data_IF_198364598474
#
_entry.id   IF_198364598474
#
_cell.length_a   1.000
_cell.length_b   1.000
_cell.length_c   1.000
_cell.angle_alpha   90.00
_cell.angle_beta   90.00
_cell.angle_gamma   90.00
#
_symmetry.space_group_name_H-M   'P 1'
#
loop_
_entity.id
_entity.type
_entity.pdbx_description
1 polymer ?
#
# COMPACT_ATOMS: atom_id res chain seq x y z
N UNK A 1 -61.38 7.20 -51.87
CA UNK A 1 -61.67 6.89 -50.72
C UNK A 1 -60.00 6.03 -50.35
N UNK A 2 -58.66 6.92 -50.05
CA UNK A 2 -57.65 6.18 -49.93
C UNK A 2 -57.28 6.74 -48.94
N UNK A 3 -56.39 5.63 -48.58
CA UNK A 3 -55.73 6.57 -46.65
C UNK A 3 -54.52 5.31 -47.04
N UNK A 4 -53.19 5.77 -47.46
CA UNK A 4 -52.23 5.64 -47.23
C UNK A 4 -52.04 5.06 -45.80
N UNK A 5 -51.26 3.79 -45.10
CA UNK A 5 -50.97 3.93 -44.03
C UNK A 5 -49.61 4.28 -44.16
N UNK A 6 -49.06 5.12 -43.19
CA UNK A 6 -47.63 5.30 -43.14
C UNK A 6 -47.32 4.58 -42.17
N UNK A 7 -46.64 3.38 -41.99
CA UNK A 7 -45.69 2.24 -40.78
C UNK A 7 -44.56 3.12 -40.83
N UNK A 8 -44.55 4.17 -39.41
CA UNK A 8 -43.12 4.97 -39.14
C UNK A 8 -42.72 3.53 -37.92
N UNK A 9 -41.45 3.21 -38.76
CA UNK A 9 -40.42 2.64 -37.78
C UNK A 9 -39.82 3.34 -36.67
N UNK A 10 -40.16 3.45 -35.65
CA UNK A 10 -39.12 4.08 -34.69
C UNK A 10 -38.53 3.55 -34.09
N UNK A 11 -37.06 3.63 -34.73
CA UNK A 11 -35.97 2.68 -34.34
C UNK A 11 -35.39 3.50 -33.14
N UNK A 12 -35.24 3.36 -31.78
CA UNK A 12 -34.95 3.31 -30.68
C UNK A 12 -33.58 3.15 -30.79
N UNK A 13 -32.52 4.09 -30.87
CA UNK A 13 -30.85 4.29 -30.77
C UNK A 13 -31.09 4.51 -28.98
N UNK A 14 -30.70 3.10 -28.74
CA UNK A 14 -29.94 3.19 -27.19
C UNK A 14 -28.58 3.72 -27.23
N UNK A 15 -28.42 5.14 -26.89
CA UNK A 15 -27.41 5.94 -26.99
C UNK A 15 -26.94 5.21 -24.90
N UNK A 16 -26.31 4.69 -25.01
CA UNK A 16 -25.79 4.54 -23.48
C UNK A 16 -24.78 5.44 -23.09
N UNK A 17 -25.83 6.85 -22.30
CA UNK A 17 -24.94 7.61 -21.41
C UNK A 17 -24.26 6.96 -20.35
N UNK A 18 -22.97 7.08 -20.25
CA UNK A 18 -22.05 7.01 -19.40
C UNK A 18 -22.40 8.08 -18.36
N UNK A 19 -22.69 7.06 -16.91
CA UNK A 19 -22.89 8.33 -15.88
C UNK A 19 -21.01 8.69 -15.34
N UNK A 20 -20.71 9.57 -16.14
CA UNK A 20 -19.52 10.31 -15.45
C UNK A 20 -19.79 10.23 -13.85
N UNK A 21 -18.25 9.82 -13.49
CA UNK A 21 -18.48 10.34 -11.93
C UNK A 21 -18.34 11.95 -11.46
N UNK A 22 -19.40 12.13 -10.22
CA UNK A 22 -20.18 13.25 -9.71
C UNK A 22 -18.92 14.06 -9.95
N UNK A 23 -19.18 15.67 -10.19
CA UNK A 23 -18.01 16.24 -10.18
C UNK A 23 -17.85 16.47 -8.73
N UNK A 24 -16.29 16.65 -8.11
CA UNK A 24 -15.96 16.71 -7.05
C UNK A 24 -15.90 15.45 -5.95
N UNK A 25 -16.53 14.57 -6.92
CA UNK A 25 -16.59 12.98 -5.88
C UNK A 25 -15.15 12.70 -4.93
N UNK A 26 -14.03 13.03 -5.69
CA UNK A 26 -12.83 12.30 -5.02
C UNK A 26 -12.05 13.58 -5.02
N UNK A 27 -12.93 14.86 -4.69
CA UNK A 27 -11.45 16.29 -4.22
C UNK A 27 -10.85 15.93 -2.93
N UNK A 28 -11.35 15.23 -1.81
CA UNK A 28 -10.95 14.89 -0.71
C UNK A 28 -9.79 13.77 -0.51
N UNK A 29 -9.42 12.64 -1.61
CA UNK A 29 -8.72 12.36 -2.01
C UNK A 29 -7.68 12.64 -2.79
N UNK A 30 -7.52 14.17 -3.29
CA UNK A 30 -6.44 14.70 -4.14
C UNK A 30 -4.94 14.87 -3.38
N UNK A 31 -4.11 14.28 -4.18
CA UNK A 31 -2.86 14.30 -3.66
C UNK A 31 -2.45 13.42 -2.35
N UNK A 32 -3.23 12.82 -1.87
CA UNK A 32 -2.94 12.03 -0.66
C UNK A 32 -2.56 10.62 -0.85
N UNK A 33 -1.88 9.78 -0.16
CA UNK A 33 -0.93 8.66 -1.05
C UNK A 33 -1.32 7.63 0.49
N UNK A 34 -0.96 6.28 0.25
CA UNK A 34 -0.78 5.22 1.59
C UNK A 34 -2.22 5.36 2.66
N UNK A 35 -2.06 5.56 3.47
CA UNK A 35 -3.52 5.23 4.96
C UNK A 35 -4.57 6.42 4.69
N UNK A 36 -3.40 7.37 4.45
CA UNK A 36 -4.49 9.06 4.35
C UNK A 36 -5.41 9.13 3.27
N UNK A 37 -4.73 8.37 2.14
CA UNK A 37 -5.94 8.33 0.98
C UNK A 37 -6.66 6.86 0.75
N UNK A 38 -6.39 6.18 1.54
CA UNK A 38 -7.31 4.77 2.19
C UNK A 38 -8.48 5.34 3.17
N UNK A 39 -7.84 6.19 4.00
CA UNK A 39 -9.16 6.71 4.99
C UNK A 39 -9.72 7.82 4.39
N UNK A 40 -9.30 8.62 2.98
CA UNK A 40 -9.96 9.51 2.43
C UNK A 40 -10.99 8.89 1.61
N UNK A 41 -10.90 7.56 1.12
CA UNK A 41 -11.64 6.94 0.10
C UNK A 41 -12.88 6.35 1.39
N UNK A 42 -12.28 5.86 2.36
CA UNK A 42 -13.22 5.30 2.99
C UNK A 42 -14.52 6.17 3.58
N UNK A 43 -14.18 7.85 3.72
CA UNK A 43 -14.65 8.63 4.44
C UNK A 43 -16.13 8.72 3.09
N UNK A 44 -15.18 8.86 1.85
CA UNK A 44 -16.32 8.85 0.36
C UNK A 44 -16.95 8.17 0.39
N UNK A 45 -16.34 6.67 0.59
CA UNK A 45 -17.81 5.22 0.18
C UNK A 45 -18.08 5.00 1.25
N UNK A 46 -18.10 5.47 2.48
CA UNK A 46 -18.29 5.14 3.63
C UNK A 46 -19.94 4.96 3.97
N UNK A 47 -20.73 5.65 3.24
CA UNK A 47 -22.20 5.62 3.09
C UNK A 47 -22.47 5.37 1.66
N UNK A 48 -23.77 4.33 2.13
CA UNK A 48 -24.38 3.80 1.14
C UNK A 48 -25.85 3.52 1.38
N UNK A 49 -26.85 3.34 0.50
CA UNK A 49 -28.05 2.85 0.30
C UNK A 49 -28.27 1.54 0.43
N UNK A 50 -28.29 1.12 1.54
CA UNK A 50 -28.30 -0.56 1.79
C UNK A 50 -29.65 -0.52 0.93
N UNK A 51 -29.32 -2.53 0.74
CA UNK A 51 -30.83 -3.19 -0.55
C UNK A 51 -31.34 -4.13 0.40
N UNK A 52 -32.26 -4.99 0.55
CA UNK A 52 -32.00 -6.14 1.26
C UNK A 52 -31.75 -7.09 0.34
N UNK A 53 -31.33 -8.33 1.00
CA UNK A 53 -30.54 -9.59 0.39
C UNK A 53 -31.71 -9.95 -0.67
N UNK A 54 -32.76 -10.64 0.08
CA UNK A 54 -34.17 -11.05 -0.84
C UNK A 54 -35.21 -9.65 -0.12
N UNK A 55 -36.52 -9.64 -1.85
CA UNK A 55 -37.42 -8.87 -0.99
C UNK A 55 -38.48 -9.07 -2.13
N UNK A 56 -39.55 -8.49 -1.85
CA UNK A 56 -40.64 -8.20 -2.67
C UNK A 56 -40.27 -6.63 -3.64
N UNK A 57 -39.73 -5.78 -3.21
CA UNK A 57 -39.29 -4.74 -3.55
C UNK A 57 -37.66 -4.91 -4.17
N UNK A 58 -37.52 -3.79 -4.81
CA UNK A 58 -36.01 -4.15 -5.10
C UNK A 58 -34.92 -4.55 -3.77
N UNK A 59 -34.03 -5.40 -4.47
CA UNK A 59 -32.89 -5.96 -3.35
C UNK A 59 -31.93 -6.06 -4.06
N UNK A 60 -31.19 -7.17 -4.11
CA UNK A 60 -29.99 -7.29 -4.78
C UNK A 60 -29.51 -8.30 -5.90
N UNK A 61 -30.98 -9.23 -6.39
CA UNK A 61 -30.93 -9.81 -7.25
C UNK A 61 -31.04 -9.05 -8.28
N UNK A 62 -32.08 -7.72 -8.14
CA UNK A 62 -32.78 -6.72 -9.04
C UNK A 62 -31.55 -5.98 -9.62
N UNK A 63 -30.25 -5.73 -8.69
CA UNK A 63 -29.39 -5.02 -8.96
C UNK A 63 -28.16 -5.78 -9.79
N UNK A 64 -27.98 -7.09 -10.03
CA UNK A 64 -27.23 -7.87 -9.92
C UNK A 64 -27.58 -8.41 -11.63
N UNK A 65 -29.13 -8.04 -11.71
CA UNK A 65 -29.56 -8.39 -13.40
C UNK A 65 -29.44 -7.86 -14.13
N UNK A 66 -28.53 -6.52 -13.59
CA UNK A 66 -28.49 -5.50 -14.27
C UNK A 66 -27.00 -5.01 -14.44
N UNK A 67 -26.49 -5.17 -13.53
CA UNK A 67 -24.76 -4.94 -13.17
C UNK A 67 -23.55 -5.63 -13.62
N UNK A 68 -24.32 -7.48 -14.04
CA UNK A 68 -23.50 -8.11 -14.10
C UNK A 68 -24.33 -8.54 -15.83
N UNK A 69 -25.15 -7.78 -16.43
CA UNK A 69 -26.06 -8.55 -17.26
C UNK A 69 -25.31 -9.01 -18.25
N UNK A 70 -25.05 -10.34 -19.42
CA UNK A 70 -24.37 -10.67 -20.28
C UNK A 70 -24.57 -9.61 -21.30
N UNK A 71 -23.40 -9.30 -22.27
CA UNK A 71 -23.61 -8.10 -23.35
C UNK A 71 -24.07 -8.92 -24.56
N UNK A 72 -24.10 -9.85 -24.76
CA UNK A 72 -24.06 -10.60 -25.47
C UNK A 72 -25.68 -11.22 -25.42
N UNK A 73 -26.05 -11.03 -24.53
CA UNK A 73 -27.73 -11.96 -24.26
C UNK A 73 -28.28 -11.11 -22.91
N UNK A 74 -29.20 -9.89 -23.20
CA UNK A 74 -29.56 -9.04 -21.98
C UNK A 74 -30.57 -9.90 -21.27
N UNK A 75 -31.37 -11.15 -21.44
CA UNK A 75 -32.01 -11.90 -20.75
C UNK A 75 -30.91 -12.83 -20.06
N UNK A 76 -30.07 -12.72 -19.99
CA UNK A 76 -28.71 -13.31 -19.00
C UNK A 76 -27.67 -12.72 -18.04
N UNK A 77 -27.48 -12.90 -17.19
CA UNK A 77 -26.07 -12.56 -16.71
C UNK A 77 -25.01 -13.13 -17.07
N UNK A 78 -24.04 -12.90 -16.91
CA UNK A 78 -22.66 -13.34 -16.60
C UNK A 78 -22.16 -14.20 -15.41
N UNK A 79 -21.77 -15.11 -15.33
CA UNK A 79 -21.25 -15.69 -14.11
C UNK A 79 -19.61 -14.91 -14.11
N UNK A 80 -19.20 -14.66 -13.01
CA UNK A 80 -17.63 -14.28 -12.73
C UNK A 80 -17.03 -15.68 -13.05
N UNK A 81 -16.87 -16.88 -12.38
CA UNK A 81 -16.16 -17.45 -12.21
C UNK A 81 -15.62 -18.43 -13.46
N UNK A 82 -17.36 -19.00 -13.82
CA UNK A 82 -17.63 -20.12 -14.89
C UNK A 82 -17.23 -19.01 -16.22
N UNK A 83 -17.83 -17.62 -16.34
CA UNK A 83 -18.11 -17.20 -17.71
C UNK A 83 -19.73 -17.79 -18.33
N UNK A 84 -20.15 -18.59 -17.39
CA UNK A 84 -21.44 -19.00 -18.47
C UNK A 84 -22.81 -17.65 -18.91
N UNK A 85 -23.26 -17.95 -19.73
CA UNK A 85 -24.57 -16.82 -19.92
C UNK A 85 -25.68 -17.54 -18.93
N UNK A 86 -26.35 -17.22 -17.93
CA UNK A 86 -27.39 -17.70 -16.92
C UNK A 86 -28.86 -17.16 -17.19
N UNK A 87 -29.79 -17.77 -17.21
CA UNK A 87 -30.90 -16.88 -17.27
C UNK A 87 -31.18 -16.22 -15.78
N UNK A 88 -31.43 -14.80 -16.35
CA UNK A 88 -31.45 -13.83 -15.32
C UNK A 88 -32.68 -14.05 -14.62
N UNK A 89 -33.81 -15.06 -14.84
CA UNK A 89 -35.01 -14.91 -14.07
C UNK A 89 -34.62 -16.22 -13.49
N UNK A 90 -33.78 -17.33 -14.03
CA UNK A 90 -33.55 -17.99 -12.59
C UNK A 90 -32.67 -17.82 -11.51
N UNK A 91 -33.33 -17.47 -11.00
CA UNK A 91 -32.35 -16.64 -9.31
C UNK A 91 -32.60 -17.78 -8.48
N UNK A 92 -31.32 -18.81 -7.98
CA UNK A 92 -31.44 -19.83 -7.09
C UNK A 92 -31.86 -21.05 -7.80
N UNK A 93 -33.42 -20.98 -8.42
CA UNK A 93 -34.11 -22.00 -9.12
C UNK A 93 -34.19 -23.28 -8.07
N UNK A 94 -33.96 -23.53 -7.10
CA UNK A 94 -34.09 -24.54 -6.17
C UNK A 94 -32.30 -25.82 -6.04
N UNK A 95 -31.64 -24.28 -7.04
CA UNK A 95 -30.31 -24.80 -6.79
C UNK A 95 -30.22 -25.11 -8.44
N UNK A 96 -30.91 -25.11 -9.07
CA UNK A 96 -30.60 -25.42 -10.59
C UNK A 96 -30.74 -23.37 -10.86
N UNK A 97 -30.38 -22.12 -10.74
CA UNK A 97 -30.00 -21.24 -11.01
C UNK A 97 -28.65 -21.08 -11.02
N UNK A 98 -28.46 -19.68 -10.83
CA UNK A 98 -27.19 -18.70 -10.54
C UNK A 98 -27.59 -18.12 -8.78
N UNK A 99 -26.64 -17.96 -8.29
CA UNK A 99 -26.61 -17.31 -6.81
C UNK A 99 -25.92 -15.88 -7.43
N UNK A 100 -25.77 -15.22 -5.87
CA UNK A 100 -25.28 -14.11 -5.71
C UNK A 100 -23.70 -14.54 -4.82
N UNK A 101 -22.13 -14.51 -5.74
CA UNK A 101 -21.29 -14.53 -5.14
C UNK A 101 -21.17 -13.46 -4.35
N UNK A 102 -20.29 -13.97 -2.90
CA UNK A 102 -19.06 -12.98 -1.76
C UNK A 102 -18.17 -13.11 -2.73
N UNK A 103 -17.74 -12.11 -3.60
CA UNK A 103 -16.08 -11.84 -4.09
C UNK A 103 -15.31 -11.39 -2.66
N UNK A 104 -15.54 -11.21 -1.86
CA UNK A 104 -15.07 -11.30 -0.41
C UNK A 104 -16.00 -12.71 0.53
N UNK A 105 -15.51 -13.28 0.63
CA UNK A 105 -15.97 -13.90 1.53
C UNK A 105 -16.47 -13.83 2.77
N UNK A 106 -17.99 -14.24 2.93
CA UNK A 106 -18.61 -13.65 4.18
C UNK A 106 -17.57 -14.58 5.33
N UNK A 107 -17.63 -16.08 5.20
CA UNK A 107 -16.66 -16.59 6.75
C UNK A 107 -15.24 -15.78 6.99
N UNK A 108 -15.20 -15.00 5.93
CA UNK A 108 -13.27 -14.45 6.12
C UNK A 108 -13.61 -13.22 6.50
N UNK A 109 -14.78 -12.46 7.97
CA UNK A 109 -14.74 -11.20 8.01
C UNK A 109 -15.97 -11.63 8.82
N UNK A 110 -16.89 -12.80 9.01
CA UNK A 110 -17.81 -13.14 9.87
C UNK A 110 -19.09 -12.58 9.59
N UNK A 111 -19.53 -11.91 8.92
CA UNK A 111 -20.59 -11.34 8.70
C UNK A 111 -21.74 -11.86 7.62
N UNK A 112 -22.90 -11.24 8.63
CA UNK A 112 -24.14 -11.95 7.90
C UNK A 112 -24.71 -11.47 6.28
N UNK A 113 -26.12 -11.90 5.74
CA UNK A 113 -27.01 -11.23 5.03
C UNK A 113 -27.38 -10.40 5.31
N UNK A 114 -27.52 -9.49 6.53
CA UNK A 114 -28.45 -8.34 6.47
C UNK A 114 -27.76 -7.53 6.11
N UNK A 115 -28.90 -6.18 5.97
CA UNK A 115 -28.03 -4.93 5.30
C UNK A 115 -26.89 -4.14 5.67
N UNK A 116 -25.89 -3.93 5.09
CA UNK A 116 -24.30 -3.48 4.78
C UNK A 116 -23.40 -4.50 4.22
N UNK A 117 -22.89 -4.90 4.70
CA UNK A 117 -21.55 -5.28 4.40
C UNK A 117 -21.88 -6.92 3.36
N UNK A 118 -23.02 -7.00 3.92
CA UNK A 118 -23.22 -8.59 3.28
C UNK A 118 -24.63 -8.44 2.12
N UNK A 119 -24.99 -7.16 1.74
CA UNK A 119 -25.51 -7.03 1.00
C UNK A 119 -25.00 -6.01 -0.30
N UNK A 120 -23.69 -5.33 -0.33
CA UNK A 120 -22.73 -4.11 -0.75
C UNK A 120 -22.79 -5.02 -1.74
N UNK A 121 -23.68 -4.46 -3.07
CA UNK A 121 -23.41 -4.90 -4.63
C UNK A 121 -22.47 -4.82 -5.20
N UNK A 122 -21.23 -3.98 -4.65
CA UNK A 122 -20.16 -4.08 -5.41
C UNK A 122 -19.08 -5.14 -4.76
N UNK A 123 -19.63 -5.72 -3.56
CA UNK A 123 -18.95 -7.18 -3.43
C UNK A 123 -19.94 -8.09 -3.73
N UNK A 124 -20.70 -8.17 -4.52
CA UNK A 124 -22.20 -9.41 -4.81
C UNK A 124 -21.49 -9.38 -6.14
N UNK A 125 -22.08 -10.46 -6.61
CA UNK A 125 -21.76 -11.02 -8.64
C UNK A 125 -22.47 -12.41 -8.85
N UNK A 126 -22.67 -12.14 -9.64
CA UNK A 126 -23.73 -13.42 -10.31
C UNK A 126 -22.96 -14.52 -10.22
N UNK A 127 -23.29 -15.57 -10.00
CA UNK A 127 -22.20 -17.03 -10.24
C UNK A 127 -22.89 -18.33 -10.32
N UNK A 128 -22.73 -19.03 -11.24
CA UNK A 128 -23.33 -20.27 -11.09
C UNK A 128 -23.02 -21.02 -9.73
N UNK A 129 -23.86 -21.59 -9.55
CA UNK A 129 -24.30 -22.15 -7.90
C UNK A 129 -23.31 -23.09 -7.57
N UNK A 130 -22.81 -24.24 -8.72
CA UNK A 130 -21.62 -24.83 -8.62
C UNK A 130 -20.28 -24.56 -8.64
N UNK A 131 -19.95 -23.62 -9.00
CA UNK A 131 -18.68 -22.57 -9.26
C UNK A 131 -18.53 -22.06 -8.09
N UNK A 132 -19.67 -21.73 -7.56
CA UNK A 132 -19.32 -20.75 -6.50
C UNK A 132 -19.53 -21.61 -4.95
N UNK A 133 -19.97 -22.62 -5.04
CA UNK A 133 -19.84 -23.79 -4.28
C UNK A 133 -18.32 -23.95 -4.14
N UNK A 134 -17.91 -24.39 -5.70
CA UNK A 134 -16.41 -25.11 -5.69
C UNK A 134 -15.32 -24.07 -5.18
N UNK A 135 -15.53 -22.58 -5.68
CA UNK A 135 -15.06 -21.34 -4.75
C UNK A 135 -14.57 -21.46 -3.36
N UNK A 136 -16.07 -21.71 -2.82
CA UNK A 136 -16.34 -21.87 -1.21
C UNK A 136 -15.34 -20.47 -1.00
N UNK A 137 -14.76 -20.38 -0.01
CA UNK A 137 -13.95 -19.41 1.18
C UNK A 137 -12.45 -19.70 0.56
N UNK A 138 -11.97 -20.60 -0.31
CA UNK A 138 -10.88 -20.06 -0.79
C UNK A 138 -10.18 -19.01 -1.42
N UNK A 139 -8.90 -18.66 -1.07
CA UNK A 139 -7.77 -17.66 -1.08
C UNK A 139 -7.69 -17.23 -2.61
N UNK A 140 -7.65 -15.82 -2.80
CA UNK A 140 -7.69 -15.93 -4.74
C UNK A 140 -6.09 -15.63 -4.64
N UNK A 141 -5.40 -16.35 -5.36
CA UNK A 141 -3.67 -16.61 -5.33
C UNK A 141 -4.09 -17.45 -6.68
N UNK A 142 -2.91 -17.62 -7.65
CA UNK A 142 -2.54 -18.49 -8.74
C UNK A 142 -2.61 -19.90 -8.21
N UNK A 143 -3.16 -20.78 -8.97
CA UNK A 143 -3.36 -21.89 -9.00
C UNK A 143 -3.34 -22.77 -10.16
N UNK A 144 -3.60 -24.31 -9.98
CA UNK A 144 -2.39 -25.16 -11.17
C UNK A 144 -3.88 -26.34 -11.29
N UNK A 145 -4.92 -26.53 -10.70
CA UNK A 145 -5.98 -27.50 -11.22
C UNK A 145 -7.03 -26.87 -11.73
N UNK A 146 -7.17 -27.04 -13.70
CA UNK A 146 -8.15 -25.91 -14.00
C UNK A 146 -9.35 -27.32 -13.28
N UNK A 147 -10.39 -26.02 -12.55
CA UNK A 147 -11.84 -26.47 -12.44
C UNK A 147 -12.46 -26.55 -13.94
N UNK A 148 -13.34 -27.94 -13.69
CA UNK A 148 -14.59 -28.36 -14.59
C UNK A 148 -15.76 -28.32 -14.08
N UNK A 149 -16.39 -27.09 -14.05
CA UNK A 149 -17.86 -27.60 -13.79
C UNK A 149 -18.73 -28.46 -14.11
N UNK A 150 -19.38 -29.61 -13.24
CA UNK A 150 -20.06 -30.95 -13.73
C UNK A 150 -21.04 -31.11 -12.84
N UNK A 151 -21.27 -29.80 -12.41
CA UNK A 151 -22.81 -29.72 -11.11
C UNK A 151 -23.74 -28.37 -11.58
N UNK A 152 -25.20 -28.77 -11.00
CA UNK A 152 -25.70 -28.01 -11.74
C UNK A 152 -26.44 -27.79 -13.24
N UNK A 153 -27.23 -26.93 -13.65
CA UNK A 153 -27.80 -26.90 -14.57
C UNK A 153 -26.52 -26.19 -16.16
N UNK A 154 -25.57 -25.43 -15.42
CA UNK A 154 -24.75 -24.95 -16.77
C UNK A 154 -23.70 -26.25 -16.25
N UNK A 155 -22.72 -26.90 -16.85
CA UNK A 155 -22.00 -27.25 -16.95
C UNK A 155 -20.64 -27.39 -18.47
N UNK A 156 -19.65 -27.83 -17.84
CA UNK A 156 -18.50 -27.20 -18.82
C UNK A 156 -16.90 -27.21 -18.03
N UNK A 157 -15.79 -27.14 -19.32
CA UNK A 157 -14.73 -26.48 -18.47
C UNK A 157 -14.67 -24.94 -18.20
N UNK A 158 -14.44 -24.71 -17.63
CA UNK A 158 -14.44 -23.30 -17.16
C UNK A 158 -12.53 -22.58 -17.24
N UNK A 159 -12.28 -21.31 -16.80
CA UNK A 159 -11.03 -21.03 -17.30
C UNK A 159 -11.04 -20.49 -16.21
N UNK A 160 -11.39 -21.02 -14.96
CA UNK A 160 -11.31 -21.10 -13.64
C UNK A 160 -9.96 -21.98 -13.42
N UNK A 161 -9.18 -21.94 -12.11
CA UNK A 161 -8.42 -23.49 -11.27
C UNK A 161 -8.34 -22.87 -10.12
N UNK A 162 -8.24 -24.07 -9.63
CA UNK A 162 -7.84 -24.54 -7.49
C UNK A 162 -6.77 -24.72 -7.77
N UNK A 163 -5.76 -25.37 -6.01
CA UNK A 163 -5.01 -25.87 -5.82
C UNK A 163 -6.04 -26.46 -4.26
N UNK A 164 -6.39 -27.45 -3.84
CA UNK A 164 -6.70 -28.20 -2.71
C UNK A 164 -5.35 -28.31 -1.41
N UNK A 165 -4.34 -28.37 -1.48
CA UNK A 165 -3.81 -27.60 -1.08
C UNK A 165 -3.00 -26.69 -0.10
N UNK A 166 -2.92 -25.77 -0.84
CA UNK A 166 -2.59 -23.61 -0.40
C UNK A 166 -4.18 -23.35 -0.21
N UNK A 167 -5.13 -24.24 -0.72
CA UNK A 167 -6.52 -23.95 -0.41
C UNK A 167 -6.78 -22.54 -1.49
N UNK A 168 -6.38 -22.63 -2.50
CA UNK A 168 -6.72 -21.11 -3.27
C UNK A 168 -7.52 -21.67 -4.72
N UNK A 169 -8.04 -20.14 -5.15
CA UNK A 169 -8.97 -19.85 -6.50
C UNK A 169 -8.08 -19.05 -7.29
N UNK A 170 -8.10 -19.63 -8.46
CA UNK A 170 -7.42 -18.58 -9.37
C UNK A 170 -8.50 -18.44 -10.35
N UNK A 171 -9.55 -17.12 -10.85
CA UNK A 171 -10.66 -16.71 -11.36
C UNK A 171 -10.14 -17.13 -12.95
N UNK A 172 -10.60 -16.75 -13.90
CA UNK A 172 -10.55 -16.20 -15.47
C UNK A 172 -9.86 -15.36 -15.30
N UNK A 173 -8.64 -15.03 -16.37
CA UNK A 173 -8.04 -13.88 -16.35
C UNK A 173 -8.92 -12.71 -16.90
N UNK A 174 -10.09 -13.06 -17.19
CA UNK A 174 -10.79 -11.60 -18.06
C UNK A 174 -11.64 -11.13 -16.98
N UNK A 175 -11.24 -11.44 -15.71
CA UNK A 175 -12.12 -10.85 -13.68
C UNK A 175 -10.87 -10.88 -13.02
N UNK A 176 -9.97 -10.82 -13.50
CA UNK A 176 -8.89 -11.03 -12.36
C UNK A 176 -8.50 -9.53 -11.68
N UNK A 177 -8.77 -8.80 -12.62
CA UNK A 177 -8.96 -7.36 -12.04
C UNK A 177 -10.28 -7.09 -11.76
N UNK A 178 -10.79 -7.17 -11.98
CA UNK A 178 -12.42 -7.12 -11.36
C UNK A 178 -12.68 -7.45 -9.85
N UNK A 179 -11.96 -8.64 -9.90
CA UNK A 179 -11.95 -9.31 -8.43
C UNK A 179 -10.99 -8.45 -7.34
N UNK A 180 -10.11 -8.03 -8.24
CA UNK A 180 -8.75 -7.44 -7.21
C UNK A 180 -9.41 -6.00 -6.57
N UNK A 181 -9.91 -5.03 -7.86
CA UNK A 181 -10.90 -3.92 -7.38
C UNK A 181 -11.55 -4.25 -6.15
N UNK A 182 -12.29 -5.09 -6.43
CA UNK A 182 -13.71 -5.57 -5.77
C UNK A 182 -13.03 -6.08 -4.42
N UNK A 183 -11.71 -6.83 -4.07
CA UNK A 183 -11.44 -6.83 -2.87
C UNK A 183 -10.83 -6.14 -2.08
N UNK A 184 -9.93 -4.70 -3.10
CA UNK A 184 -9.61 -3.47 -2.29
C UNK A 184 -10.59 -2.69 -1.80
N UNK A 185 -11.94 -2.67 -2.72
CA UNK A 185 -12.76 -1.83 -2.39
C UNK A 185 -13.14 -2.03 -1.23
N UNK A 186 -13.77 -4.15 -0.82
CA UNK A 186 -14.07 -4.11 0.38
C UNK A 186 -12.88 -3.55 2.08
N UNK A 187 -11.81 -4.46 1.70
CA UNK A 187 -10.71 -3.50 2.32
C UNK A 187 -10.73 -1.85 2.92
N UNK A 188 -11.10 -1.31 2.01
CA UNK A 188 -11.22 0.03 2.17
C UNK A 188 -12.28 0.68 2.57
N UNK A 189 -13.47 0.25 2.66
CA UNK A 189 -14.60 0.64 2.81
C UNK A 189 -15.23 -0.07 4.51
N UNK A 190 -14.67 -1.22 4.55
CA UNK A 190 -14.97 -2.04 5.96
C UNK A 190 -13.71 -2.17 6.70
N UNK A 191 -13.69 -0.97 7.43
CA UNK A 191 -12.11 -0.72 8.61
C UNK A 191 -12.91 -1.10 10.09
N UNK A 192 -14.11 -1.24 10.45
CA UNK A 192 -14.15 -1.85 11.60
C UNK A 192 -14.51 -0.44 12.45
N UNK A 193 -14.89 0.40 11.48
CA UNK A 193 -14.91 1.97 12.60
C UNK A 193 -16.23 2.28 12.82
N UNK A 194 -17.47 1.16 12.37
CA UNK A 194 -19.07 1.12 12.59
C UNK A 194 -19.37 0.21 13.44
N UNK A 195 -20.32 0.62 13.76
CA UNK A 195 -21.15 -0.66 15.10
C UNK A 195 -21.79 -2.02 14.15
N UNK A 196 -20.95 -3.44 13.68
CA UNK A 196 -21.52 -4.04 13.50
C UNK A 196 -20.62 -4.33 11.61
N UNK A 197 -19.21 -3.10 11.55
CA UNK A 197 -18.71 -3.22 10.16
C UNK A 197 -17.26 -4.12 10.88
N UNK A 198 -17.17 -5.02 10.12
CA UNK A 198 -15.90 -6.06 10.01
C UNK A 198 -15.02 -4.88 9.80
N UNK A 199 -13.62 -4.98 10.11
CA UNK A 199 -12.13 -5.05 9.46
C UNK A 199 -11.75 -5.83 8.74
N UNK A 200 -12.30 -5.51 7.55
CA UNK A 200 -11.78 -6.30 6.20
C UNK A 200 -10.17 -5.43 5.95
N UNK A 201 -8.88 -6.68 6.20
CA UNK A 201 -7.79 -6.37 5.69
C UNK A 201 -7.46 -7.18 4.79
N UNK A 202 -6.27 -6.69 3.68
CA UNK A 202 -5.68 -7.85 3.08
C UNK A 202 -4.37 -8.39 3.48
N UNK A 203 -4.06 -9.18 3.04
CA UNK A 203 -3.06 -9.71 3.66
C UNK A 203 -1.65 -10.64 2.55
N UNK A 204 -0.58 -11.23 3.11
CA UNK A 204 -0.06 -11.91 1.90
C UNK A 204 0.08 -13.49 2.44
N UNK A 205 -0.57 -14.36 3.97
CA UNK A 205 -0.62 -15.03 4.34
C UNK A 205 -1.96 -15.75 3.80
N UNK A 206 -1.72 -16.98 2.68
CA UNK A 206 -2.52 -17.83 2.70
C UNK A 206 -3.77 -18.07 3.87
N UNK A 207 -5.24 -18.22 3.90
CA UNK A 207 -5.90 -18.69 5.38
C UNK A 207 -6.10 -19.85 4.74
N UNK A 208 -6.27 -20.96 6.07
CA UNK A 208 -7.24 -21.86 5.73
C UNK A 208 -8.81 -21.80 5.62
N UNK A 209 -9.20 -23.08 5.48
CA UNK A 209 -10.56 -23.25 4.91
C UNK A 209 -11.68 -22.92 6.32
N UNK A 210 -11.11 -23.79 7.40
CA UNK A 210 -11.43 -23.15 8.68
C UNK A 210 -11.29 -21.74 9.37
N UNK A 211 -10.29 -21.28 9.23
CA UNK A 211 -10.00 -19.67 9.32
C UNK A 211 -10.65 -18.45 8.90
N UNK A 212 -11.31 -17.67 9.89
CA UNK A 212 -12.38 -17.04 10.32
C UNK A 212 -12.08 -15.01 10.47
N UNK A 213 -10.35 -15.45 10.41
CA UNK A 213 -9.78 -13.96 10.24
C UNK A 213 -10.57 -12.65 9.14
N UNK A 214 -10.77 -11.75 9.19
CA UNK A 214 -11.43 -10.89 8.60
C UNK A 214 -10.02 -10.58 7.26
N UNK A 215 -9.11 -11.11 6.77
CA UNK A 215 -8.08 -11.67 5.93
C UNK A 215 -8.88 -12.83 4.67
N UNK A 216 -8.31 -11.48 3.46
CA UNK A 216 -8.53 -12.43 2.43
C UNK A 216 -7.60 -12.11 1.40
N UNK A 217 -7.48 -13.11 0.55
CA UNK A 217 -6.43 -13.15 -0.49
C UNK A 217 -4.89 -12.30 -0.61
N UNK A 218 -4.14 -12.81 -1.71
CA UNK A 218 -3.10 -12.36 -1.40
C UNK A 218 -2.38 -10.59 -1.95
N UNK A 219 -2.16 -9.84 -1.22
CA UNK A 219 -2.12 -8.35 -1.56
C UNK A 219 -1.33 -7.93 -2.77
N UNK A 220 0.09 -9.14 -2.83
CA UNK A 220 1.42 -9.26 -4.21
C UNK A 220 -0.16 -9.80 -5.35
N UNK A 221 -0.28 -10.59 -5.41
CA UNK A 221 -1.21 -11.25 -6.17
C UNK A 221 -2.43 -10.51 -6.71
N UNK A 222 -3.27 -9.69 -6.03
CA UNK A 222 -4.10 -8.52 -6.51
C UNK A 222 -3.81 -7.97 -6.84
N UNK A 223 -2.72 -6.81 -6.78
CA UNK A 223 -2.13 -6.12 -7.31
C UNK A 223 -1.55 -6.36 -8.53
N UNK A 224 -0.66 -7.75 -8.86
CA UNK A 224 -0.25 -8.05 -10.07
C UNK A 224 -1.27 -8.25 -10.96
N UNK A 225 -2.85 -8.85 -10.46
CA UNK A 225 -3.71 -8.97 -11.28
C UNK A 225 -4.82 -7.95 -11.65
N UNK A 226 -4.71 -6.41 -10.83
CA UNK A 226 -5.11 -5.59 -11.64
C UNK A 226 -3.97 -5.07 -12.55
N UNK A 227 -3.00 -4.82 -12.53
CA UNK A 227 -2.22 -4.40 -13.55
C UNK A 227 -2.33 -4.72 -15.17
N UNK A 228 -2.48 -6.53 -14.91
CA UNK A 228 -2.25 -7.33 -15.91
C UNK A 228 -4.13 -7.51 -16.69
N UNK A 229 -4.97 -6.75 -15.74
CA UNK A 229 -6.19 -7.01 -16.48
C UNK A 229 -6.96 -5.28 -15.69
N UNK A 230 -6.58 -4.58 -16.92
CA UNK A 230 -6.90 -3.01 -16.68
C UNK A 230 -8.54 -3.11 -16.44
N UNK A 231 -8.79 -1.63 -15.96
CA UNK A 231 -10.27 -1.45 -16.04
C UNK A 231 -11.57 -1.11 -17.62
N UNK A 232 -11.86 -2.88 -17.49
CA UNK A 232 -12.41 -2.61 -18.34
C UNK A 232 -13.97 -1.06 -18.59
N UNK A 233 -14.77 -2.01 -19.79
CA UNK A 233 -15.56 -0.73 -20.12
C UNK A 233 -17.05 -1.76 -19.41
N UNK A 234 -17.14 -2.85 -19.46
CA UNK A 234 -18.48 -3.64 -18.77
C UNK A 234 -17.68 -3.07 -17.01
N UNK A 235 -16.70 -3.57 -16.36
CA UNK A 235 -16.63 -2.91 -15.34
C UNK A 235 -17.23 -1.21 -14.71
N UNK A 236 -16.68 -0.28 -15.65
CA UNK A 236 -17.19 1.17 -15.76
C UNK A 236 -18.56 0.67 -15.87
N UNK A 237 -19.58 0.43 -16.46
CA UNK A 237 -20.69 0.24 -16.59
C UNK A 237 -21.33 -0.33 -15.06
N UNK A 238 -20.77 -1.67 -14.78
CA UNK A 238 -21.18 -2.28 -13.82
C UNK A 238 -21.15 -0.92 -12.35
N UNK A 239 -20.27 -0.65 -12.43
CA UNK A 239 -19.77 0.61 -11.29
C UNK A 239 -20.75 1.94 -11.32
N UNK A 240 -21.26 2.25 -12.75
CA UNK A 240 -22.07 3.10 -13.26
C UNK A 240 -23.89 2.65 -12.52
N UNK A 241 -24.08 1.25 -12.90
CA UNK A 241 -25.21 0.60 -12.27
C UNK A 241 -25.40 0.39 -10.88
N UNK A 242 -24.37 0.27 -10.36
CA UNK A 242 -24.45 0.44 -8.95
C UNK A 242 -24.47 1.46 -7.89
N UNK A 243 -23.90 2.53 -8.82
CA UNK A 243 -23.55 3.85 -8.01
C UNK A 243 -25.78 4.12 -8.45
N UNK A 244 -26.44 3.87 -9.50
CA UNK A 244 -27.62 4.22 -9.30
C UNK A 244 -28.55 4.06 -7.96
N UNK A 245 -28.06 2.61 -7.61
CA UNK A 245 -28.74 1.92 -6.28
C UNK A 245 -28.35 2.74 -5.45
N UNK A 246 -26.75 2.08 -4.82
CA UNK A 246 -26.38 2.26 -3.78
C UNK A 246 -25.55 3.88 -3.32
N UNK A 247 -25.83 4.38 -4.50
CA UNK A 247 -25.22 6.36 -4.22
C UNK A 247 -23.63 6.08 -3.82
N UNK A 248 -22.91 4.80 -3.51
CA UNK A 248 -21.46 5.18 -3.87
C UNK A 248 -20.98 4.14 -4.97
N UNK A 249 -19.54 4.53 -4.98
CA UNK A 249 -18.54 4.41 -6.35
C UNK A 249 -17.72 3.41 -5.78
N UNK A 250 -17.14 2.46 -6.39
CA UNK A 250 -15.84 1.58 -6.27
C UNK A 250 -14.64 2.33 -6.76
N UNK A 251 -14.29 3.55 -5.45
CA UNK A 251 -12.70 3.91 -5.93
C UNK A 251 -12.13 3.47 -7.33
N UNK A 252 -11.19 1.96 -7.17
CA UNK A 252 -10.66 0.80 -7.32
C UNK A 252 -10.62 0.97 -8.84
N UNK A 253 -12.07 1.25 -9.34
CA UNK A 253 -12.52 1.43 -10.88
C UNK A 253 -12.33 2.52 -11.78
N UNK A 254 -12.86 3.94 -10.95
CA UNK A 254 -12.94 5.26 -11.15
C UNK A 254 -11.75 5.55 -11.39
N UNK A 255 -10.64 5.08 -10.39
CA UNK A 255 -9.03 5.75 -10.33
C UNK A 255 -8.23 4.57 -10.09
N UNK A 256 -8.20 3.34 -11.24
CA UNK A 256 -7.63 2.51 -10.83
C UNK A 256 -5.88 2.66 -10.18
N UNK A 257 -5.01 4.26 -10.71
CA UNK A 257 -4.09 4.54 -9.95
C UNK A 257 -4.35 4.56 -8.50
N UNK A 258 -5.27 4.46 -7.62
CA UNK A 258 -5.35 4.38 -6.48
C UNK A 258 -4.66 3.43 -6.05
N UNK A 259 -4.72 2.27 -6.67
CA UNK A 259 -4.11 0.89 -5.79
C UNK A 259 -2.89 0.99 -5.52
N UNK A 260 -1.94 1.92 -6.93
CA UNK A 260 -0.47 1.80 -6.53
C UNK A 260 0.06 3.29 -5.28
N UNK A 261 -0.75 4.08 -5.16
CA UNK A 261 -0.80 5.20 -3.96
C UNK A 261 -1.57 4.32 -2.81
N UNK A 262 -1.95 3.42 -2.81
CA UNK A 262 -2.26 2.83 -1.16
C UNK A 262 -0.97 1.91 -1.14
N UNK A 263 -1.40 1.27 -1.80
CA UNK A 263 -0.21 -0.79 -1.88
C UNK A 263 0.78 -0.54 -2.89
N UNK A 264 1.29 0.63 -3.48
CA UNK A 264 1.91 0.11 -4.51
C UNK A 264 3.81 0.48 -3.96
N UNK A 265 4.01 1.06 -2.46
CA UNK A 265 4.52 0.84 -1.75
C UNK A 265 5.09 -0.86 -1.03
N UNK A 266 4.10 -1.34 -0.95
CA UNK A 266 3.66 -2.68 -0.26
C UNK A 266 3.93 -3.69 -1.56
N UNK A 267 4.31 -3.53 -2.80
CA UNK A 267 4.67 -4.31 -4.19
C UNK A 267 6.34 -4.75 -3.60
N UNK A 268 6.81 -4.69 -2.22
CA UNK A 268 8.39 -5.46 -1.97
C UNK A 268 7.99 -7.22 -2.08
N UNK A 269 8.56 -7.49 -3.43
CA UNK A 269 8.78 -8.77 -4.18
C UNK A 269 8.90 -9.97 -2.67
N UNK A 270 8.23 -11.24 -2.72
CA UNK A 270 9.11 -12.25 -2.10
C UNK A 270 10.53 -12.24 -1.74
N UNK A 271 11.09 -11.15 -1.01
CA UNK A 271 12.54 -11.22 -1.11
C UNK A 271 12.53 -11.16 0.99
N UNK A 272 12.37 -11.49 1.59
CA UNK A 272 12.60 -11.33 3.13
C UNK A 272 13.87 -10.63 3.40
N UNK A 273 13.85 -9.75 3.10
CA UNK A 273 15.38 -8.72 3.22
C UNK A 273 14.54 -8.87 5.41
N UNK A 274 15.73 -9.61 5.44
CA UNK A 274 16.17 -10.15 7.06
C UNK A 274 16.78 -8.71 7.74
N UNK A 275 17.49 -8.31 7.12
CA UNK A 275 17.97 -6.66 7.44
C UNK A 275 18.48 -6.17 6.72
N UNK A 276 18.53 -4.77 6.88
CA UNK A 276 19.82 -3.91 6.37
C UNK A 276 19.97 -2.96 7.21
N UNK A 277 21.62 -2.90 7.34
CA UNK A 277 22.62 -2.27 8.89
C UNK A 277 23.00 -1.70 8.19
N UNK A 278 23.70 -0.68 8.79
CA UNK A 278 25.31 0.15 9.03
C UNK A 278 25.64 0.92 9.96
N UNK A 279 27.13 0.49 10.08
CA UNK A 279 27.73 1.28 10.80
C UNK A 279 28.68 1.88 10.46
N UNK A 280 29.41 3.40 11.09
CA UNK A 280 30.33 3.77 10.80
C UNK A 280 31.77 3.26 11.61
N UNK A 281 32.98 3.22 10.72
CA UNK A 281 34.30 2.90 10.25
C UNK A 281 35.19 3.60 9.98
N UNK A 282 35.14 4.22 11.34
CA UNK A 282 36.41 5.62 10.41
C UNK A 282 35.56 6.61 9.66
N UNK A 283 35.68 6.60 8.62
CA UNK A 283 35.13 7.38 7.62
C UNK A 283 33.93 6.93 6.85
N UNK A 284 34.24 5.14 6.87
CA UNK A 284 33.93 4.54 6.09
C UNK A 284 32.50 3.99 6.71
N UNK A 285 31.64 4.18 5.69
CA UNK A 285 29.69 3.59 6.31
C UNK A 285 29.97 2.15 5.55
N UNK A 286 30.07 0.98 6.64
CA UNK A 286 29.98 -0.35 6.82
C UNK A 286 28.45 -0.44 6.39
N UNK A 287 27.94 -1.53 5.38
CA UNK A 287 26.74 -1.49 4.79
C UNK A 287 26.15 -3.14 4.94
N UNK A 288 25.55 -3.80 5.76
CA UNK A 288 25.56 -5.28 5.96
C UNK A 288 23.74 -5.24 5.71
N UNK A 289 23.43 -6.81 4.56
CA UNK A 289 22.50 -6.75 4.60
C UNK A 289 22.29 -8.19 4.49
N UNK A 290 21.23 -9.09 4.97
CA UNK A 290 20.43 -10.26 4.78
C UNK A 290 19.48 -10.30 4.23
N UNK A 291 19.55 -11.14 3.30
CA UNK A 291 18.02 -12.17 2.30
C UNK A 291 17.27 -13.19 2.86
N UNK A 292 16.27 -13.57 2.60
CA UNK A 292 16.15 -15.03 2.74
C UNK A 292 15.18 -15.32 1.42
N UNK A 293 14.73 -16.52 1.11
CA UNK A 293 13.70 -16.54 0.05
C UNK A 293 13.36 -15.86 -1.12
N UNK A 294 14.72 -16.13 -1.78
CA UNK A 294 14.88 -14.94 -2.74
C UNK A 294 14.27 -15.73 -4.26
N UNK A 295 13.49 -15.34 -5.31
CA UNK A 295 13.22 -15.63 -6.14
C UNK A 295 13.37 -14.44 -7.26
N UNK A 296 13.73 -14.73 -8.15
CA UNK A 296 13.92 -13.53 -9.35
C UNK A 296 14.64 -11.90 -8.96
N UNK A 297 15.46 -12.45 -8.15
CA UNK A 297 16.26 -10.92 -7.98
C UNK A 297 17.38 -11.14 -8.77
N UNK A 298 18.20 -9.59 -9.27
CA UNK A 298 18.66 -8.99 -10.45
C UNK A 298 20.24 -8.57 -9.67
N UNK A 299 19.68 -7.97 -8.99
CA UNK A 299 20.76 -7.17 -8.07
C UNK A 299 19.88 -6.05 -7.28
N UNK A 300 20.85 -5.81 -5.97
CA UNK A 300 20.77 -4.54 -4.84
C UNK A 300 21.34 -2.89 -5.19
N UNK A 301 20.47 -2.22 -5.56
CA UNK A 301 21.29 -0.54 -6.07
C UNK A 301 21.40 -0.41 -4.77
N UNK A 302 22.47 0.54 -3.97
CA UNK A 302 23.38 1.10 -2.94
C UNK A 302 22.73 2.50 -3.44
N UNK A 303 21.64 3.07 -2.82
CA UNK A 303 21.58 4.44 -2.64
C UNK A 303 21.65 5.15 -1.98
N UNK A 304 22.35 6.58 -1.77
CA UNK A 304 22.72 7.10 -0.86
C UNK A 304 22.25 8.66 -0.95
N UNK A 305 21.46 9.38 0.47
CA UNK A 305 20.79 10.92 0.25
C UNK A 305 21.53 11.51 1.66
N UNK A 306 21.53 12.91 1.06
CA UNK A 306 22.21 13.71 2.18
C UNK A 306 20.84 14.56 3.51
N UNK A 307 20.05 14.15 2.63
CA UNK A 307 18.45 14.82 3.42
C UNK A 307 17.38 13.85 3.81
N UNK A 308 17.64 12.23 3.57
CA UNK A 308 16.72 11.35 3.43
C UNK A 308 15.80 11.31 2.61
N UNK A 309 15.62 12.18 1.95
CA UNK A 309 14.26 12.79 0.29
C UNK A 309 14.98 11.71 -0.84
N UNK A 310 15.75 12.46 -1.55
CA UNK A 310 16.63 12.18 -2.51
C UNK A 310 17.63 11.24 -3.01
N UNK A 311 17.62 10.14 -3.36
CA UNK A 311 18.53 9.25 -3.16
C UNK A 311 19.12 9.05 -4.62
N UNK A 312 20.53 9.23 -4.76
CA UNK A 312 21.26 8.58 -5.47
C UNK A 312 21.92 7.20 -5.52
N UNK A 313 22.09 6.48 -6.98
CA UNK A 313 23.14 5.36 -6.73
C UNK A 313 24.30 5.60 -6.58
N UNK A 314 24.65 4.58 -5.43
CA UNK A 314 26.33 4.52 -5.82
C UNK A 314 26.72 2.91 -6.56
N UNK A 315 26.56 2.05 -6.33
CA UNK A 315 26.72 0.85 -6.95
C UNK A 315 25.83 0.02 -6.71
N UNK A 316 25.65 -1.01 -8.11
CA UNK A 316 25.19 -2.33 -7.79
C UNK A 316 25.73 -3.77 -7.38
N UNK A 317 25.16 -4.25 -6.97
CA UNK A 317 25.45 -5.50 -6.55
C UNK A 317 25.12 -6.55 -6.73
N UNK A 318 25.63 -7.34 -7.58
CA UNK A 318 24.56 -8.83 -8.34
C UNK A 318 24.10 -9.48 -7.18
N UNK A 319 22.72 -10.11 -7.47
CA UNK A 319 22.28 -11.61 -6.51
C UNK A 319 22.84 -12.40 -6.93
N UNK A 320 23.39 -13.14 -5.69
CA UNK A 320 23.44 -14.77 -5.99
C UNK A 320 23.14 -15.79 -5.05
N UNK A 321 22.17 -16.47 -5.98
CA UNK A 321 21.44 -17.52 -5.08
C UNK A 321 22.23 -18.31 -3.91
N UNK A 322 23.16 -18.76 -3.47
CA UNK A 322 23.78 -19.40 -2.58
C UNK A 322 24.42 -18.60 -1.44
N UNK A 323 24.05 -17.08 -1.53
CA UNK A 323 24.35 -16.22 -0.76
C UNK A 323 23.55 -15.59 -0.33
N UNK A 324 22.92 -15.41 1.22
CA UNK A 324 22.31 -14.54 1.76
C UNK A 324 23.03 -13.90 2.63
N UNK A 325 23.95 -13.48 2.69
CA UNK A 325 24.71 -12.13 3.72
C UNK A 325 25.55 -11.27 2.69
N UNK A 326 25.47 -10.03 2.32
CA UNK A 326 26.03 -9.19 1.34
C UNK A 326 26.21 -7.95 2.76
N UNK A 327 27.29 -7.31 1.69
CA UNK A 327 27.69 -5.86 2.44
C UNK A 327 29.28 -5.04 1.38
N UNK A 328 28.97 -3.80 1.38
CA UNK A 328 29.60 -3.00 0.80
C UNK A 328 30.10 -2.09 1.56
N UNK A 329 30.91 -1.28 1.71
CA UNK A 329 31.84 0.08 2.60
C UNK A 329 31.70 1.47 1.55
N UNK A 330 31.20 2.47 1.72
CA UNK A 330 31.02 4.16 1.30
C UNK A 330 31.96 4.76 2.37
N UNK A 331 33.04 5.89 1.87
CA UNK A 331 33.02 7.03 2.51
C UNK A 331 32.01 7.98 2.44
N UNK A 332 32.12 8.24 3.38
CA UNK A 332 31.26 9.32 4.06
C UNK A 332 31.82 10.86 4.59
N UNK A 333 31.61 12.29 4.52
CA UNK A 333 32.44 13.38 4.86
C UNK A 333 31.00 14.20 5.99
N UNK A 334 30.29 13.38 5.70
CA UNK A 334 29.13 14.16 6.91
C UNK A 334 28.13 12.75 6.76
N UNK A 335 26.80 13.30 7.81
CA UNK A 335 25.61 12.55 8.00
C UNK A 335 25.08 11.86 7.04
N UNK A 336 24.89 10.55 6.87
CA UNK A 336 24.22 10.21 5.40
C UNK A 336 23.44 8.72 5.58
N UNK A 337 22.28 8.88 4.78
CA UNK A 337 21.14 8.24 4.63
C UNK A 337 20.87 6.81 3.76
N UNK A 338 21.20 5.83 3.80
CA UNK A 338 21.62 5.09 2.51
C UNK A 338 20.02 4.06 2.95
N UNK A 339 19.62 3.21 1.24
CA UNK A 339 18.45 2.50 0.97
C UNK A 339 18.92 1.87 0.65
N UNK A 340 18.16 0.37 0.28
CA UNK A 340 18.86 -0.51 -0.68
C UNK A 340 17.70 -0.55 -2.19
N UNK A 341 18.07 -0.24 -3.00
CA UNK A 341 16.64 -0.55 -4.16
C UNK A 341 16.99 -1.70 -4.86
N UNK A 342 15.99 -3.16 -4.50
CA UNK A 342 16.20 -4.11 -4.80
C UNK A 342 15.90 -4.33 -6.63
N UNK A 343 16.47 -4.64 -7.21
CA UNK A 343 16.08 -4.81 -8.82
C UNK A 343 16.02 -6.47 -9.22
N UNK A 344 14.48 -6.76 -10.06
CA UNK A 344 14.09 -8.05 -10.54
C UNK A 344 14.93 -8.33 -11.94
N UNK A 345 15.26 -9.29 -12.25
CA UNK A 345 15.29 -9.58 -13.61
C UNK A 345 14.38 -8.54 -14.91
N UNK A 346 12.92 -8.47 -14.53
CA UNK A 346 11.74 -8.29 -15.62
C UNK A 346 11.89 -6.75 -15.10
N UNK A 347 12.66 -6.04 -14.66
CA UNK A 347 13.10 -4.49 -14.10
C UNK A 347 11.85 -4.05 -13.09
N UNK A 348 11.47 -4.76 -12.40
CA UNK A 348 10.94 -4.37 -11.08
C UNK A 348 11.47 -4.06 -10.06
N UNK A 349 10.79 -3.34 -9.06
CA UNK A 349 12.47 -2.41 -8.00
C UNK A 349 11.23 -2.96 -6.78
N UNK A 350 12.09 -2.78 -5.57
CA UNK A 350 11.73 -2.69 -4.54
C UNK A 350 12.61 -2.27 -3.39
N UNK A 351 12.14 -1.37 -2.23
CA UNK A 351 13.09 -0.70 -1.29
C UNK A 351 13.15 -1.02 -0.19
N UNK A 352 14.41 -1.30 0.54
CA UNK A 352 14.59 -1.64 2.08
C UNK A 352 14.01 0.01 2.83
N UNK A 353 14.02 -0.50 4.22
CA UNK A 353 13.96 0.67 5.01
C UNK A 353 15.66 1.46 4.79
N UNK A 354 15.25 3.16 4.94
CA UNK A 354 16.22 4.01 5.38
C UNK A 354 16.91 3.56 6.29
N UNK A 355 18.40 3.58 6.73
CA UNK A 355 19.29 3.36 8.07
C UNK A 355 19.81 5.21 7.65
N UNK A 356 20.27 5.96 8.72
CA UNK A 356 21.06 6.84 8.81
C UNK A 356 22.30 6.50 9.54
N UNK A 357 22.96 7.03 9.28
CA UNK A 357 24.83 7.10 9.50
C UNK A 357 25.05 8.58 9.85
N UNK A 358 25.26 8.78 11.49
CA UNK A 358 25.70 9.90 11.45
C UNK A 358 27.05 10.02 11.76
N UNK A 359 27.95 11.12 10.81
CA UNK A 359 29.17 11.19 11.31
C UNK A 359 28.98 11.60 12.23
N UNK A 360 30.28 11.18 13.15
CA UNK A 360 30.67 11.47 14.60
C UNK A 360 31.25 12.92 14.68
N UNK A 361 30.49 13.77 15.16
CA UNK A 361 31.02 15.52 14.95
C UNK A 361 32.34 15.41 15.93
N UNK A 362 33.01 15.85 14.72
CA UNK A 362 34.83 16.24 15.68
C UNK A 362 34.45 17.04 16.85
N UNK A 363 35.08 16.39 17.49
CA UNK A 363 34.89 16.88 19.15
C UNK A 363 35.80 18.39 18.92
N UNK A 364 34.97 19.43 19.50
CA UNK A 364 35.23 20.80 19.64
C UNK A 364 36.87 21.05 19.42
N UNK A 365 37.80 21.49 19.06
CA UNK A 365 39.40 21.64 19.52
C UNK A 365 39.46 22.79 20.16
N UNK A 366 39.84 22.74 21.35
CA UNK A 366 40.26 24.34 22.11
C UNK A 366 42.05 24.15 21.93
N UNK A 367 42.02 25.22 21.33
CA UNK A 367 43.29 25.81 21.29
C UNK A 367 43.78 27.32 22.39
N UNK A 368 44.61 27.18 23.31
CA UNK A 368 45.59 27.80 23.93
C UNK A 368 46.06 28.79 23.18
N UNK A 369 46.11 29.88 23.06
CA UNK A 369 47.22 30.65 21.81
C UNK A 369 48.11 31.47 22.42
N UNK A 370 49.03 31.52 22.69
CA UNK A 370 50.55 32.13 23.98
C UNK A 370 49.69 32.75 25.12
N UNK A 371 48.60 32.40 25.94
CA UNK A 371 48.04 32.88 26.95
C UNK A 371 47.39 34.11 27.00
N UNK A 372 46.91 34.74 25.41
CA UNK A 372 46.74 35.51 24.78
C UNK A 372 44.86 35.49 24.76
N UNK A 373 44.96 34.30 23.78
CA UNK A 373 43.29 33.83 23.58
C UNK A 373 42.87 32.28 23.41
N UNK A 374 41.80 31.94 23.95
CA UNK A 374 41.49 30.93 23.51
C UNK A 374 40.78 30.45 22.26
N UNK A 375 41.06 29.83 21.55
CA UNK A 375 40.46 29.69 20.05
C UNK A 375 39.52 28.40 19.92
N UNK A 376 38.15 28.67 20.02
CA UNK A 376 37.40 27.26 19.65
C UNK A 376 37.43 27.05 18.31
N UNK A 377 37.52 25.85 17.72
CA UNK A 377 37.69 25.78 17.16
C UNK A 377 36.53 24.25 16.19
N UNK A 378 35.00 24.51 16.05
CA UNK A 378 33.85 23.48 15.75
C UNK A 378 33.20 23.98 14.44
N UNK A 379 32.17 23.67 14.05
CA UNK A 379 31.16 23.55 13.29
C UNK A 379 29.99 24.07 13.28
N UNK A 380 29.59 23.51 14.53
CA UNK A 380 28.72 23.86 15.34
C UNK A 380 27.90 25.01 15.30
N UNK A 381 26.23 25.22 14.68
CA UNK A 381 25.61 27.00 14.60
C UNK A 381 25.73 27.59 16.07
N UNK A 382 25.56 26.58 17.06
CA UNK A 382 25.03 27.71 17.89
C UNK A 382 25.65 26.97 19.15
N UNK A 383 26.75 27.51 19.85
CA UNK A 383 27.91 27.35 21.57
C UNK A 383 27.21 27.88 22.45
N UNK A 384 26.86 27.30 23.61
CA UNK A 384 27.16 27.85 24.46
C UNK A 384 28.35 27.59 25.42
N UNK A 385 29.19 28.57 25.78
CA UNK A 385 29.99 28.96 25.97
C UNK A 385 29.78 29.26 27.73
N UNK A 386 30.60 28.66 28.83
CA UNK A 386 30.51 29.32 30.43
C UNK A 386 32.18 28.68 30.58
N UNK A 387 32.20 30.02 31.35
CA UNK A 387 33.84 30.72 31.82
C UNK A 387 33.78 30.61 33.43
N UNK A 388 34.47 29.91 34.51
CA UNK A 388 34.20 29.38 36.00
C UNK A 388 36.05 29.85 36.17
N UNK A 389 35.81 30.22 37.29
CA UNK A 389 36.83 29.65 37.75
C UNK A 389 37.26 28.41 38.70
N UNK A 390 38.23 27.88 38.79
CA UNK A 390 38.79 26.63 39.86
C UNK A 390 38.03 26.18 41.07
N UNK A 391 37.13 27.33 41.38
CA UNK A 391 36.46 27.14 42.78
C UNK A 391 34.60 26.90 41.96
N UNK A 392 34.56 26.85 40.53
CA UNK A 392 33.22 26.87 40.16
C UNK A 392 32.39 28.05 40.11
N UNK A 393 33.02 29.45 40.29
CA UNK A 393 32.40 30.08 40.32
C UNK A 393 32.21 30.95 38.49
N UNK A 394 30.91 30.82 38.35
CA UNK A 394 30.99 31.27 36.95
C UNK A 394 31.14 32.87 36.94
N UNK A 395 32.20 33.35 36.28
CA UNK A 395 32.82 34.58 35.70
C UNK A 395 31.46 34.94 34.34
N UNK A 396 31.27 34.60 33.36
CA UNK A 396 30.81 34.97 31.97
C UNK A 396 30.45 33.35 31.07
N UNK A 397 29.45 33.32 30.83
CA UNK A 397 28.35 32.82 30.15
C UNK A 397 27.76 33.49 28.63
N UNK A 398 27.54 32.81 27.87
CA UNK A 398 27.23 33.70 26.45
C UNK A 398 27.07 32.35 25.51
N UNK A 399 26.34 32.86 24.55
CA UNK A 399 26.13 32.02 23.43
C UNK A 399 26.43 32.35 21.73
N UNK A 400 27.40 31.60 21.35
CA UNK A 400 28.36 32.11 20.25
C UNK A 400 27.48 31.72 19.06
N UNK A 401 27.45 32.13 17.86
CA UNK A 401 26.48 32.39 16.86
C UNK A 401 27.05 31.58 15.80
N UNK A 402 28.31 31.44 15.89
CA UNK A 402 29.23 30.80 14.94
C UNK A 402 30.23 30.08 15.95
N UNK A 403 31.31 29.05 15.47
CA UNK A 403 31.97 27.63 16.33
C UNK A 403 33.89 28.49 16.14
N UNK A 404 33.88 29.22 14.82
CA UNK A 404 35.15 30.00 15.03
C UNK A 404 35.27 31.31 15.63
N UNK A 405 35.34 31.07 17.39
CA UNK A 405 35.33 32.13 18.15
C UNK A 405 36.59 32.50 18.73
N UNK A 406 37.22 33.70 18.76
CA UNK A 406 38.47 33.77 20.38
C UNK A 406 37.84 34.53 21.09
N UNK A 407 38.01 33.82 22.55
CA UNK A 407 38.09 34.47 23.34
C UNK A 407 39.46 35.01 24.31
N UNK A 408 39.22 36.65 24.35
CA UNK A 408 40.85 37.22 24.63
C UNK A 408 40.92 36.89 26.62
N UNK A 409 41.94 36.34 26.73
CA UNK A 409 42.17 36.33 28.17
C UNK A 409 42.58 37.55 29.17
N UNK A 410 42.96 38.49 28.29
CA UNK A 410 43.83 39.77 28.77
C UNK A 410 42.88 40.50 29.94
N UNK A 411 41.16 40.31 29.90
CA UNK A 411 40.50 40.63 30.97
C UNK A 411 40.86 40.02 32.64
N UNK A 412 40.68 38.45 32.08
CA UNK A 412 40.94 37.93 33.42
C UNK A 412 42.09 37.89 34.41
N UNK A 413 42.46 37.63 35.45
CA UNK A 413 43.92 37.91 36.13
C UNK A 413 44.40 36.42 35.97
N UNK A 414 45.61 36.43 36.64
CA UNK A 414 46.34 35.20 36.66
C UNK A 414 45.28 34.40 37.37
N UNK A 415 45.47 32.79 36.39
CA UNK A 415 44.88 31.79 37.53
C UNK A 415 44.68 30.44 36.74
N UNK A 416 43.61 29.66 37.42
CA UNK A 416 43.05 28.62 36.61
C UNK A 416 41.95 28.61 36.66
N UNK A 417 40.97 28.66 35.24
CA UNK A 417 40.06 28.58 34.71
C UNK A 417 39.19 27.43 33.94
N UNK A 418 38.24 27.31 33.62
CA UNK A 418 37.11 25.78 33.32
C UNK A 418 36.65 26.89 32.08
N UNK A 419 36.65 26.43 30.73
CA UNK A 419 35.68 26.99 29.85
C UNK A 419 35.08 25.68 29.28
N UNK A 420 34.11 25.83 29.92
CA UNK A 420 32.85 24.61 29.26
C UNK A 420 31.78 25.17 27.85
N UNK A 421 32.08 24.57 27.02
CA UNK A 421 31.48 24.23 25.76
C UNK A 421 30.46 23.06 25.60
N UNK A 422 28.97 23.67 25.44
CA UNK A 422 28.04 23.03 25.01
C UNK A 422 27.44 23.04 23.48
N UNK A 423 27.45 22.25 22.61
CA UNK A 423 27.01 21.79 21.69
C UNK A 423 25.70 21.01 21.39
N UNK A 424 24.62 21.23 21.41
CA UNK A 424 23.24 20.22 21.44
C UNK A 424 23.34 19.06 22.48
N UNK A 425 24.03 17.86 22.05
CA UNK A 425 24.05 16.78 22.83
C UNK A 425 25.60 16.72 23.06
N UNK A 426 26.86 17.59 23.16
CA UNK A 426 28.21 17.37 23.45
C UNK A 426 28.19 18.23 24.89
N UNK A 427 29.28 18.30 25.34
CA UNK A 427 29.59 19.21 26.44
C UNK A 427 31.40 18.61 26.74
N UNK A 428 32.03 19.73 26.59
CA UNK A 428 33.64 19.75 26.36
C UNK A 428 34.40 20.97 27.38
N UNK A 429 34.95 20.22 28.30
CA UNK A 429 35.37 20.78 29.06
C UNK A 429 36.88 21.23 29.07
N UNK A 430 37.30 22.35 29.01
CA UNK A 430 38.95 22.60 28.61
C UNK A 430 39.37 24.01 30.44
N UNK A 431 40.73 23.14 31.30
CA UNK A 431 41.17 23.86 31.76
C UNK A 431 42.34 24.88 31.17
N UNK A 432 42.36 25.74 31.51
CA UNK A 432 43.05 26.71 30.60
C UNK A 432 44.13 27.44 31.80
N UNK A 433 45.28 27.74 31.59
CA UNK A 433 46.01 28.58 33.03
C UNK A 433 46.37 30.38 32.43
N UNK A 434 45.56 30.65 32.64
CA UNK A 434 46.52 31.93 32.82
C UNK A 434 47.47 32.36 33.67
N UNK A 435 48.92 32.51 32.87
CA UNK A 435 49.59 33.03 33.57
C UNK A 435 50.20 34.32 33.41
N UNK A 436 51.04 35.21 34.08
CA UNK A 436 51.91 36.33 33.67
C UNK A 436 52.18 37.04 32.42
#
# INVERSE_FOLDING_TARGET
>A
MDKHLLLAVFTCFFSSVFAQVPAGYYDDAEGLTGNDLKNALNDIIDFHVEFPYSSSNTDTWDILKQADVDPNNSSNVLGIYSEFSMNAAQEYNSGNGWNREHVWARSRGDFDTQEGVGTDAHNLRAADISTNSARSNRNFDEATSQYIDNGGSYTGTTNAYLNDLDWTWEPPDAVKGDIARTIFYMATRYEGERSKDPDLELTENLQGLTDKAPLHAKLSVLIQWHTDDPVTTAERNRNDVIYTFQGNRNPFVDRPEFVDRIWGSQLILPLDLLYFKGELNGHLAQLNWKTANEENVSHFDIEISSDGQYFSKIEAIPFQASKADYGTEYPIDADAYFRLKIVDFDGKTAYSNIIHIAMKAKAPEVIVVANQYVQLVDQAREVQLTISDINGRILERMVLPNADFRYDLSPLNPGIYIFQYVTGTTEVNRRVVKSN
#
